data_IF_943637733171
#
_entry.id   IF_943637733171
#
_cell.length_a   1.000
_cell.length_b   1.000
_cell.length_c   1.000
_cell.angle_alpha   90.00
_cell.angle_beta   90.00
_cell.angle_gamma   90.00
#
_symmetry.space_group_name_H-M   'P 1'
#
loop_
_entity.id
_entity.type
_entity.pdbx_description
1 polymer ?
#
# COMPACT_ATOMS: atom_id res chain seq x y z
N UNK A 1 -13.54 -56.80 56.89
CA UNK A 1 -14.17 -57.28 55.92
C UNK A 1 -14.06 -56.33 54.82
N UNK A 2 -13.81 -56.89 53.63
CA UNK A 2 -13.76 -57.23 52.26
C UNK A 2 -15.18 -55.56 51.67
N UNK A 3 -14.84 -55.43 50.76
CA UNK A 3 -14.27 -56.13 49.41
C UNK A 3 -14.91 -55.13 48.14
N UNK A 4 -14.16 -55.04 47.10
CA UNK A 4 -14.14 -54.61 45.89
C UNK A 4 -14.63 -53.10 45.47
N UNK A 5 -15.07 -52.61 44.14
CA UNK A 5 -14.46 -52.96 42.38
C UNK A 5 -14.35 -51.65 42.04
N UNK A 6 -12.62 -51.56 41.29
CA UNK A 6 -12.43 -52.12 40.05
C UNK A 6 -13.03 -51.10 39.07
N UNK A 7 -12.31 -50.20 38.13
CA UNK A 7 -11.87 -50.10 36.65
C UNK A 7 -12.71 -48.65 36.36
N UNK A 8 -11.61 -48.14 35.05
CA UNK A 8 -11.69 -46.96 34.40
C UNK A 8 -13.18 -47.18 33.17
N UNK A 9 -13.08 -46.59 32.31
CA UNK A 9 -12.24 -45.04 31.57
C UNK A 9 -12.65 -43.99 31.16
N UNK A 10 -11.62 -42.76 30.68
CA UNK A 10 -11.78 -42.07 30.34
C UNK A 10 -12.71 -40.96 29.66
N UNK A 11 -12.64 -39.76 29.97
CA UNK A 11 -12.98 -38.62 29.42
C UNK A 11 -12.52 -37.79 28.70
N UNK A 12 -11.52 -37.77 28.26
CA UNK A 12 -10.74 -36.34 27.17
C UNK A 12 -10.68 -36.46 26.21
N UNK A 13 -11.99 -36.11 25.54
CA UNK A 13 -12.08 -36.71 23.70
C UNK A 13 -12.64 -35.45 23.56
N UNK A 14 -13.14 -34.39 23.94
CA UNK A 14 -14.14 -32.82 23.42
C UNK A 14 -13.75 -31.65 23.22
N UNK A 15 -12.45 -31.00 24.01
CA UNK A 15 -11.86 -29.84 24.01
C UNK A 15 -10.70 -30.28 22.74
N UNK A 16 -9.94 -31.37 22.71
CA UNK A 16 -8.39 -30.99 21.62
C UNK A 16 -9.10 -31.10 20.09
N UNK A 17 -10.33 -31.94 20.25
CA UNK A 17 -11.04 -32.25 18.68
C UNK A 17 -11.50 -30.94 18.41
N UNK A 18 -11.94 -30.08 19.48
CA UNK A 18 -12.63 -28.58 18.88
C UNK A 18 -11.47 -27.95 18.25
N UNK A 19 -10.49 -27.90 19.31
CA UNK A 19 -9.21 -26.92 18.80
C UNK A 19 -8.69 -27.42 17.68
N UNK A 20 -8.14 -28.60 17.31
CA UNK A 20 -7.50 -29.39 16.19
C UNK A 20 -8.92 -28.73 15.14
N UNK A 21 -10.39 -29.01 15.01
CA UNK A 21 -10.76 -28.68 14.11
C UNK A 21 -10.99 -27.24 13.45
N UNK A 22 -10.76 -26.35 14.66
CA UNK A 22 -10.67 -24.63 14.53
C UNK A 22 -8.63 -24.10 14.33
N UNK A 23 -7.92 -24.78 14.27
CA UNK A 23 -6.91 -25.51 13.85
C UNK A 23 -6.38 -25.47 12.08
N UNK A 24 -7.58 -26.71 11.81
CA UNK A 24 -7.44 -27.30 10.49
C UNK A 24 -8.04 -26.29 9.49
N UNK A 25 -9.40 -25.35 10.08
CA UNK A 25 -10.32 -24.71 9.41
C UNK A 25 -9.68 -23.40 9.42
N UNK A 26 -9.23 -22.58 10.17
CA UNK A 26 -8.06 -21.67 10.19
C UNK A 26 -6.70 -21.85 9.04
N UNK A 27 -6.09 -23.16 9.32
CA UNK A 27 -5.04 -23.52 7.69
C UNK A 27 -5.76 -23.78 6.66
N UNK A 28 -7.04 -24.19 6.49
CA UNK A 28 -7.30 -24.29 5.52
C UNK A 28 -8.21 -22.57 4.56
N UNK A 29 -8.48 -21.78 5.58
CA UNK A 29 -8.65 -20.37 5.20
C UNK A 29 -7.59 -19.92 4.80
N UNK A 30 -6.38 -19.57 5.76
CA UNK A 30 -5.07 -18.73 5.18
C UNK A 30 -4.34 -19.91 3.82
N UNK A 31 -4.43 -21.38 3.58
CA UNK A 31 -4.31 -21.74 2.38
C UNK A 31 -4.41 -21.35 1.00
N UNK A 32 -6.51 -21.07 1.46
CA UNK A 32 -7.34 -20.68 0.62
C UNK A 32 -7.10 -19.37 0.22
N UNK A 33 -6.52 -18.49 1.09
CA UNK A 33 -6.33 -17.21 0.90
C UNK A 33 -5.01 -16.87 0.06
N UNK A 34 -3.85 -17.58 0.69
CA UNK A 34 -2.55 -17.58 -0.66
C UNK A 34 -2.92 -17.73 -1.66
N UNK A 35 -3.82 -19.35 -1.95
CA UNK A 35 -3.94 -19.22 -3.81
C UNK A 35 -4.79 -18.55 -4.38
N UNK A 36 -5.68 -17.76 -3.07
CA UNK A 36 -6.04 -17.03 -4.22
C UNK A 36 -5.36 -15.87 -4.09
N UNK A 37 -4.69 -15.17 -3.20
CA UNK A 37 -3.58 -14.04 -3.16
C UNK A 37 -2.28 -14.66 -4.70
N UNK A 38 -2.12 -15.72 -4.62
CA UNK A 38 -1.08 -16.27 -6.06
C UNK A 38 -2.29 -16.07 -7.22
N UNK A 39 -3.18 -16.67 -7.20
CA UNK A 39 -3.91 -16.76 -8.57
C UNK A 39 -4.45 -14.79 -9.28
N UNK A 40 -4.47 -14.18 -8.66
CA UNK A 40 -4.48 -12.81 -8.27
C UNK A 40 -3.50 -12.58 -8.85
N UNK A 41 -2.63 -12.59 -8.53
CA UNK A 41 -0.92 -12.19 -8.72
C UNK A 41 -0.01 -13.29 -10.12
N UNK A 42 -1.37 -13.86 -10.67
CA UNK A 42 -0.81 -14.63 -11.44
C UNK A 42 -1.05 -14.50 -12.76
N UNK A 43 -2.79 -14.21 -12.66
CA UNK A 43 -3.12 -13.04 -13.79
C UNK A 43 -3.16 -11.82 -13.32
N UNK A 44 -2.79 -11.10 -12.54
CA UNK A 44 -2.65 -10.37 -12.35
C UNK A 44 -0.78 -9.72 -12.50
N UNK A 45 -0.61 -10.45 -13.50
CA UNK A 45 1.17 -9.84 -14.02
C UNK A 45 0.56 -8.31 -14.46
N UNK A 46 0.28 -7.60 -13.29
CA UNK A 46 0.76 -5.93 -13.40
C UNK A 46 2.09 -6.06 -13.66
N UNK A 47 2.05 -5.67 -15.42
CA UNK A 47 2.72 -5.02 -16.34
C UNK A 47 2.80 -3.25 -15.43
N UNK A 48 3.78 -3.20 -14.26
CA UNK A 48 4.33 -1.87 -14.09
C UNK A 48 5.01 -1.93 -15.26
N UNK A 49 4.49 -0.95 -16.09
CA UNK A 49 5.26 -0.57 -16.97
C UNK A 49 5.91 0.41 -17.03
N UNK A 50 7.04 0.27 -16.43
CA UNK A 50 8.06 1.47 -16.70
C UNK A 50 8.95 1.07 -17.97
N UNK A 51 8.16 1.73 -19.31
CA UNK A 51 9.07 1.72 -20.08
C UNK A 51 10.11 2.94 -20.16
N UNK A 52 11.07 2.92 -19.37
CA UNK A 52 12.17 3.64 -19.07
C UNK A 52 13.07 3.04 -20.55
N UNK A 53 12.90 2.82 -21.51
CA UNK A 53 14.14 2.70 -22.74
C UNK A 53 14.37 3.97 -23.25
N UNK A 54 15.32 4.34 -22.81
CA UNK A 54 16.02 5.56 -22.96
C UNK A 54 16.90 4.96 -23.88
N UNK A 55 17.06 4.95 -24.87
CA UNK A 55 18.06 4.27 -26.28
C UNK A 55 18.71 5.72 -26.69
N UNK A 56 19.73 5.78 -25.44
CA UNK A 56 20.46 7.12 -26.30
C UNK A 56 21.38 6.17 -27.60
N UNK A 57 21.03 6.83 -28.53
CA UNK A 57 21.82 6.86 -29.94
C UNK A 57 20.99 7.19 -31.11
N UNK A 58 21.25 8.50 -31.49
CA UNK A 58 21.93 8.81 -32.43
C UNK A 58 21.14 10.21 -33.01
N UNK A 59 22.62 11.52 -33.64
CA UNK A 59 21.94 12.26 -34.35
C UNK A 59 21.28 12.49 -35.65
N UNK A 60 20.04 13.14 -34.98
CA UNK A 60 19.70 13.80 -37.04
C UNK A 60 19.85 15.17 -36.71
N UNK A 61 20.24 15.69 -37.72
CA UNK A 61 19.31 16.78 -38.62
C UNK A 61 17.81 16.80 -38.35
N UNK A 62 17.78 17.95 -38.23
CA UNK A 62 15.88 18.25 -38.15
C UNK A 62 14.81 18.03 -39.45
N UNK A 63 14.35 17.62 -39.58
CA UNK A 63 12.86 18.13 -40.01
C UNK A 63 11.89 18.18 -39.19
N UNK A 64 10.58 19.01 -38.89
CA UNK A 64 9.55 18.78 -37.89
C UNK A 64 8.71 17.78 -38.27
N UNK A 65 8.63 16.54 -37.32
CA UNK A 65 7.77 16.04 -37.09
C UNK A 65 7.06 16.20 -35.38
N UNK A 66 6.49 16.99 -35.44
CA UNK A 66 5.86 17.15 -33.95
C UNK A 66 4.54 16.02 -33.90
N UNK A 67 5.34 14.91 -34.08
CA UNK A 67 4.41 14.27 -33.53
C UNK A 67 4.73 13.60 -31.63
N UNK A 68 3.70 14.20 -31.25
CA UNK A 68 3.30 14.04 -29.44
C UNK A 68 3.95 13.46 -28.48
N UNK A 69 4.98 15.00 -28.31
CA UNK A 69 6.18 15.32 -27.29
C UNK A 69 4.80 15.56 -26.19
N UNK A 70 4.85 14.32 -25.30
CA UNK A 70 4.32 14.40 -24.03
C UNK A 70 4.57 15.34 -23.15
N UNK A 71 4.18 16.43 -22.61
CA UNK A 71 4.68 17.28 -22.06
C UNK A 71 4.43 16.31 -20.00
N UNK A 72 5.63 16.05 -19.55
CA UNK A 72 6.02 15.28 -18.76
C UNK A 72 5.90 16.05 -17.61
N UNK A 73 4.81 16.17 -16.31
CA UNK A 73 4.38 17.20 -15.39
C UNK A 73 5.57 16.72 -14.60
N UNK A 74 5.90 15.49 -14.46
CA UNK A 74 7.20 15.10 -13.01
C UNK A 74 8.13 15.41 -13.18
N UNK A 75 9.08 15.73 -14.80
CA UNK A 75 9.78 16.48 -14.98
C UNK A 75 10.30 17.54 -14.92
N UNK A 76 10.97 18.51 -13.82
CA UNK A 76 11.35 19.73 -13.80
C UNK A 76 12.30 19.90 -12.73
N UNK A 77 12.00 21.55 -12.40
CA UNK A 77 12.90 21.99 -10.67
C UNK A 77 11.96 22.12 -10.08
N UNK A 78 12.16 22.97 -8.86
CA UNK A 78 11.63 23.92 -8.18
C UNK A 78 11.95 25.08 -8.66
N UNK A 79 10.95 26.17 -9.02
CA UNK A 79 11.55 27.24 -9.11
C UNK A 79 10.33 28.35 -7.94
N UNK A 80 11.47 29.16 -7.37
CA UNK A 80 10.60 30.14 -6.21
C UNK A 80 9.77 31.30 -7.04
N UNK A 81 8.43 31.38 -6.74
CA UNK A 81 7.53 32.08 -6.86
C UNK A 81 6.73 32.63 -5.89
N UNK A 82 7.18 34.03 -5.24
CA UNK A 82 6.48 34.66 -4.50
C UNK A 82 5.07 35.33 -4.79
N UNK A 83 5.32 35.56 -6.12
CA UNK A 83 3.93 36.22 -6.48
C UNK A 83 2.68 35.37 -6.86
N UNK A 84 2.90 34.38 -7.21
CA UNK A 84 1.81 33.30 -7.19
C UNK A 84 1.56 32.26 -5.98
N UNK A 85 2.52 32.11 -5.41
CA UNK A 85 2.18 31.05 -4.09
C UNK A 85 2.18 32.03 -2.75
N UNK A 86 1.96 30.87 -1.84
CA UNK A 86 1.13 29.99 -1.70
C UNK A 86 -0.37 30.32 -2.14
N UNK A 87 -1.04 29.65 -2.43
CA UNK A 87 -2.34 29.19 -3.68
C UNK A 87 -3.12 29.83 -2.39
N UNK A 88 -3.28 29.35 -0.92
CA UNK A 88 -3.52 29.99 -0.20
C UNK A 88 -2.94 30.14 1.53
N UNK A 89 -3.22 30.41 2.22
CA UNK A 89 -2.80 30.38 3.26
C UNK A 89 -3.26 29.69 4.26
N UNK A 90 -2.73 28.56 4.82
CA UNK A 90 -2.72 27.30 5.60
C UNK A 90 -4.04 27.47 6.70
N UNK A 91 -3.94 28.47 7.66
CA UNK A 91 -4.85 28.66 8.45
C UNK A 91 -6.20 29.44 7.96
N UNK A 92 -6.05 29.80 6.56
CA UNK A 92 -7.22 30.35 5.98
C UNK A 92 -8.46 29.20 5.30
N UNK A 93 -8.15 27.96 5.15
CA UNK A 93 -8.67 27.03 4.82
C UNK A 93 -8.83 26.48 5.97
N UNK A 94 -10.96 26.43 5.51
CA UNK A 94 -11.79 26.26 6.97
C UNK A 94 -11.58 24.58 6.83
N UNK A 95 -11.10 23.87 5.92
CA UNK A 95 -11.14 22.30 5.86
C UNK A 95 -9.53 21.94 6.61
N UNK A 96 -9.01 22.42 6.60
CA UNK A 96 -7.53 21.72 7.03
C UNK A 96 -7.93 21.47 7.93
N UNK A 97 -7.00 20.33 8.53
CA UNK A 97 -6.90 20.09 10.16
C UNK A 97 -5.95 20.71 10.71
N UNK A 98 -5.89 20.66 12.35
CA UNK A 98 -4.96 21.49 12.81
C UNK A 98 -3.73 20.59 13.22
N UNK A 99 -3.61 19.23 12.23
CA UNK A 99 -2.37 18.32 12.33
C UNK A 99 -1.38 19.14 10.52
N UNK A 100 -2.12 20.17 10.03
CA UNK A 100 -1.40 20.54 9.12
C UNK A 100 -1.42 21.70 8.68
N UNK A 101 -2.16 22.44 10.11
CA UNK A 101 -2.09 23.93 10.06
C UNK A 101 -0.67 24.49 10.59
N UNK A 102 0.73 24.10 10.10
CA UNK A 102 1.65 24.67 11.13
C UNK A 102 2.05 26.05 11.08
N UNK A 103 1.61 27.38 10.66
CA UNK A 103 1.49 28.56 11.10
C UNK A 103 0.70 29.05 12.23
N UNK A 104 -0.86 27.98 12.29
CA UNK A 104 -1.65 28.63 13.25
C UNK A 104 -0.80 27.77 14.35
N UNK A 105 0.31 26.89 14.02
CA UNK A 105 0.84 26.85 15.83
C UNK A 105 2.21 26.77 15.99
N UNK A 106 2.65 27.99 14.93
CA UNK A 106 3.73 29.02 15.34
C UNK A 106 5.13 28.98 14.39
N UNK A 107 4.30 27.75 13.22
CA UNK A 107 5.82 27.66 12.43
C UNK A 107 6.09 29.35 12.09
N UNK A 108 6.88 29.55 11.67
CA UNK A 108 7.40 31.20 10.99
C UNK A 108 8.23 30.80 9.74
N UNK A 109 8.51 30.33 9.31
CA UNK A 109 9.32 29.45 7.83
C UNK A 109 8.02 29.48 7.12
N UNK A 110 7.52 30.72 6.33
CA UNK A 110 6.40 30.19 5.48
C UNK A 110 7.38 30.16 3.89
N UNK A 111 8.39 30.77 3.58
CA UNK A 111 9.40 30.50 2.42
C UNK A 111 9.55 28.95 2.15
N UNK A 112 8.22 28.19 2.45
CA UNK A 112 8.96 26.50 2.16
C UNK A 112 8.94 26.04 0.37
#
# INVERSE_FOLDING_TARGET
MAKKSNLSPDFSGTTIDIRRSFQSLIALLVAALVVGAVYLTAEGGYVVQEDGENVVGRRSTGNGSSENARCDLFSGKWVHDNESYPLYKDYECKFMSDQLDCGKFGRKDLDY
#
